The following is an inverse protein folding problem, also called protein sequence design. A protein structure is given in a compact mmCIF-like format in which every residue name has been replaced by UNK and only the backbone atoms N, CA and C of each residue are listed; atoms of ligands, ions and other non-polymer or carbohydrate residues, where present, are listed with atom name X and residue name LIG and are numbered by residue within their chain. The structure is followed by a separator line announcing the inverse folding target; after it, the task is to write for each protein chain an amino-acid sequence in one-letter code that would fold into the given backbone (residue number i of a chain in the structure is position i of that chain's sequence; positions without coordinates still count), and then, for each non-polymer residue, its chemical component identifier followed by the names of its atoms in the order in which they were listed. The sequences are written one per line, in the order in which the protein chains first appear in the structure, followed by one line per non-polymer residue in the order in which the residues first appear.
data_IF_400674776533
#
_entry.id   IF_400674776533
#
_cell.length_a   1.000
_cell.length_b   1.000
_cell.length_c   1.000
_cell.angle_alpha   90.00
_cell.angle_beta   90.00
_cell.angle_gamma   90.00
#
_symmetry.space_group_name_H-M   'P 1'
#
loop_
_entity.id
_entity.type
_entity.pdbx_description
1 polymer ?
#
# COMPACT_ATOMS: atom_id res chain seq x y z
N UNK A 1 -3.04 18.19 -0.56
CA UNK A 1 -2.10 16.59 -0.28
C UNK A 1 -0.88 16.52 0.44
N UNK A 2 -0.44 15.67 1.50
CA UNK A 2 0.43 16.08 2.43
C UNK A 2 1.70 15.79 1.98
N UNK A 3 2.85 16.94 2.06
CA UNK A 3 3.89 16.79 1.77
C UNK A 3 4.81 15.69 2.62
N UNK A 4 3.80 14.92 3.65
CA UNK A 4 4.69 14.24 4.59
C UNK A 4 4.64 12.58 4.15
N UNK A 5 4.08 12.25 3.24
CA UNK A 5 4.38 11.06 2.25
C UNK A 5 4.18 10.96 1.05
N UNK A 6 5.37 10.38 0.30
CA UNK A 6 5.52 10.60 -1.40
C UNK A 6 5.68 8.53 -1.33
N UNK A 7 5.90 8.65 -3.06
CA UNK A 7 6.14 7.06 -3.09
C UNK A 7 7.43 7.41 -4.29
N UNK A 8 8.40 6.31 -4.12
CA UNK A 8 10.03 6.29 -4.71
C UNK A 8 10.08 5.27 -5.30
N UNK A 9 10.92 5.56 -6.70
CA UNK A 9 11.20 3.41 -6.68
C UNK A 9 12.37 3.06 -6.00
N UNK A 10 12.35 1.96 -5.79
CA UNK A 10 13.76 1.43 -5.03
C UNK A 10 15.24 1.18 -5.95
N UNK A 11 15.30 1.45 -7.53
CA UNK A 11 16.12 2.07 -8.17
C UNK A 11 16.73 3.23 -7.28
N UNK A 12 15.63 4.51 -7.48
CA UNK A 12 16.19 5.90 -7.28
C UNK A 12 16.12 6.20 -5.31
N UNK A 13 17.03 5.49 -4.72
CA UNK A 13 17.19 5.72 -3.32
C UNK A 13 17.58 6.95 -3.23
N UNK A 14 17.26 7.91 -2.64
CA UNK A 14 17.69 9.12 -2.47
C UNK A 14 18.66 9.21 -1.09
N UNK A 15 19.44 10.12 -0.92
CA UNK A 15 20.31 9.61 0.17
C UNK A 15 19.84 10.93 0.97
N UNK A 16 18.53 11.40 1.28
CA UNK A 16 18.61 12.60 2.31
C UNK A 16 18.07 11.94 3.27
N UNK A 17 18.06 12.66 4.14
CA UNK A 17 17.83 12.08 5.27
C UNK A 17 16.68 12.56 6.85
N UNK A 18 15.56 13.47 5.12
CA UNK A 18 14.27 14.21 5.72
C UNK A 18 13.38 13.16 5.72
N UNK A 19 13.40 12.28 5.09
CA UNK A 19 12.36 11.46 5.01
C UNK A 19 12.66 9.45 5.86
N UNK A 20 11.63 9.27 6.12
CA UNK A 20 11.93 8.09 6.92
C UNK A 20 11.34 7.29 5.40
N UNK A 21 12.49 6.36 5.23
CA UNK A 21 12.35 5.26 4.31
C UNK A 21 11.54 3.84 4.28
N UNK A 22 10.45 3.83 4.06
CA UNK A 22 9.70 2.01 4.19
C UNK A 22 9.34 1.28 3.03
N UNK A 23 10.15 0.18 2.96
CA UNK A 23 10.02 -0.18 2.39
C UNK A 23 8.40 -0.95 2.18
N UNK A 24 7.50 -0.98 0.86
CA UNK A 24 6.45 -1.61 0.34
C UNK A 24 6.22 -2.60 -0.56
N UNK A 25 7.31 -2.86 -1.32
CA UNK A 25 7.51 -4.29 -2.44
C UNK A 25 7.08 -5.84 -1.96
N UNK A 26 7.81 -6.72 -2.49
CA UNK A 26 7.74 -7.96 -1.93
C UNK A 26 8.08 -8.88 -0.99
N UNK A 27 8.67 -7.67 0.36
CA UNK A 27 8.96 -8.17 1.13
C UNK A 27 8.31 -7.48 2.32
N UNK A 28 7.22 -6.81 2.57
CA UNK A 28 6.45 -6.21 3.00
C UNK A 28 5.08 -6.90 2.94
N UNK A 29 4.06 -6.30 4.43
CA UNK A 29 3.01 -7.02 4.38
C UNK A 29 1.68 -6.21 3.84
N UNK A 30 2.22 -5.19 2.42
CA UNK A 30 1.72 -4.17 2.48
C UNK A 30 2.43 -4.65 0.29
N UNK A 31 3.15 -5.41 0.32
CA UNK A 31 2.86 -5.90 -0.87
C UNK A 31 1.89 -6.04 -1.99
N UNK A 32 2.23 -5.57 -2.97
CA UNK A 32 1.47 -6.13 -4.22
C UNK A 32 0.93 -7.72 -4.61
N UNK A 33 -0.45 -8.15 -4.17
CA UNK A 33 -0.82 -9.71 -4.12
C UNK A 33 -0.61 -9.91 -5.73
N UNK A 34 -0.60 -9.20 -6.72
CA UNK A 34 -0.92 -9.23 -8.30
C UNK A 34 0.16 -8.85 -8.64
N UNK A 35 0.69 -9.90 -9.50
CA UNK A 35 1.70 -9.92 -10.52
C UNK A 35 1.70 -8.93 -11.95
N UNK A 36 2.78 -8.45 -11.91
CA UNK A 36 2.68 -7.73 -13.31
C UNK A 36 3.43 -8.83 -14.29
N UNK A 37 2.28 -9.44 -15.03
CA UNK A 37 2.60 -10.01 -16.47
C UNK A 37 3.35 -9.51 -17.85
N UNK A 38 2.76 -8.21 -17.92
CA UNK A 38 3.31 -7.32 -18.66
C UNK A 38 2.81 -6.23 -18.42
N UNK A 39 3.37 -4.67 -19.11
CA UNK A 39 3.04 -3.71 -18.80
C UNK A 39 1.48 -3.19 -19.33
N UNK A 40 0.75 -4.11 -19.75
CA UNK A 40 -0.36 -3.56 -20.39
C UNK A 40 -1.42 -4.16 -18.75
N UNK A 41 -0.88 -4.79 -17.94
CA UNK A 41 -1.39 -5.49 -16.98
C UNK A 41 -1.51 -4.58 -15.67
N UNK A 42 -0.87 -3.89 -15.93
CA UNK A 42 -0.13 -2.91 -14.59
C UNK A 42 -1.23 -2.27 -14.06
N UNK A 43 -2.53 -1.59 -14.58
CA UNK A 43 -3.01 -0.71 -14.35
C UNK A 43 -4.03 -1.65 -13.24
N UNK A 44 -4.74 -2.75 -14.47
CA UNK A 44 -5.45 -4.34 -13.72
C UNK A 44 -4.84 -4.16 -12.11
N UNK A 45 -3.68 -4.48 -12.33
CA UNK A 45 -3.33 -4.83 -10.96
C UNK A 45 -3.17 -3.89 -9.63
N UNK A 46 -2.97 -2.73 -10.10
CA UNK A 46 -2.75 -1.58 -9.60
C UNK A 46 -4.57 -1.10 -8.87
N UNK A 47 -5.23 -1.74 -9.73
CA UNK A 47 -6.93 -1.16 -9.59
C UNK A 47 -7.17 -2.70 -8.72
N UNK A 48 -7.13 -3.51 -8.47
CA UNK A 48 -7.28 -4.51 -8.12
C UNK A 48 -6.49 -4.44 -6.15
N UNK A 49 -5.33 -3.96 -6.48
CA UNK A 49 -4.85 -4.25 -5.31
C UNK A 49 -5.24 -2.64 -4.42
N UNK A 50 -5.90 -1.65 -4.55
CA UNK A 50 -6.75 -0.52 -4.30
C UNK A 50 -7.79 -1.21 -3.62
N UNK A 51 -8.51 -2.26 -4.49
CA UNK A 51 -9.84 -2.90 -3.80
C UNK A 51 -9.47 -3.96 -2.68
N UNK A 52 -8.14 -5.03 -2.67
CA UNK A 52 -7.66 -5.32 -2.13
C UNK A 52 -7.36 -4.44 -0.59
N UNK A 53 -6.89 -3.83 -0.73
CA UNK A 53 -6.74 -2.46 0.21
C UNK A 53 -7.69 -2.58 1.27
N UNK A 54 -8.80 -1.83 0.28
CA UNK A 54 -10.23 -1.82 0.97
C UNK A 54 -10.83 -2.71 1.32
N UNK A 55 -10.85 -3.83 1.18
CA UNK A 55 -11.51 -4.94 1.51
C UNK A 55 -10.67 -5.24 2.78
N UNK A 56 -9.29 -5.44 2.48
CA UNK A 56 -8.42 -6.02 4.15
C UNK A 56 -9.28 -4.53 5.04
N UNK A 57 -8.83 -3.35 5.06
CA UNK A 57 -9.85 -2.61 5.87
C UNK A 57 -11.21 -2.65 6.32
N UNK A 58 -11.98 -3.18 5.55
CA UNK A 58 -13.41 -3.47 5.85
C UNK A 58 -13.31 -4.88 6.81
N UNK A 59 -12.84 -5.61 6.49
CA UNK A 59 -12.41 -6.57 6.95
C UNK A 59 -11.99 -6.85 8.47
N UNK A 60 -10.63 -5.48 8.24
CA UNK A 60 -10.30 -5.68 10.04
C UNK A 60 -11.23 -4.91 10.62
N UNK A 61 -12.59 -4.10 10.57
CA UNK A 61 -13.32 -3.50 11.26
C UNK A 61 -14.10 -4.84 12.01
N UNK A 62 -14.53 -5.34 11.27
CA UNK A 62 -15.87 -6.33 11.41
C UNK A 62 -15.38 -7.51 11.56
N UNK A 63 -14.32 -7.99 12.21
CA UNK A 63 -14.06 -9.49 12.30
C UNK A 63 -14.08 -9.51 14.01
N UNK A 64 -14.22 -10.21 14.04
CA UNK A 64 -14.03 -10.58 15.22
C UNK A 64 -12.54 -11.72 15.91
N UNK A 65 -11.88 -12.16 14.89
CA UNK A 65 -10.85 -12.63 14.73
C UNK A 65 -9.87 -12.38 13.46
N UNK A 66 -8.74 -13.32 13.55
CA UNK A 66 -7.70 -13.01 12.29
C UNK A 66 -8.20 -13.12 10.66
N UNK A 67 -8.51 -12.44 9.57
CA UNK A 67 -8.87 -13.30 8.60
C UNK A 67 -7.96 -12.88 7.76
N UNK A 68 -8.11 -13.76 6.41
CA UNK A 68 -7.57 -13.18 5.10
C UNK A 68 -8.39 -12.86 4.39
N UNK A 69 -8.40 -11.93 3.45
CA UNK A 69 -8.89 -11.41 1.96
C UNK A 69 -8.75 -12.37 1.04
N UNK A 70 -9.81 -13.16 0.88
CA UNK A 70 -10.07 -14.06 -0.66
C UNK A 70 -9.05 -13.17 -2.00
N UNK A 71 -8.37 -14.61 -2.37
CA UNK A 71 -7.83 -13.52 -3.37
C UNK A 71 -8.55 -14.30 -4.85
N UNK A 72 -9.72 -15.13 -4.41
CA UNK A 72 -10.35 -16.47 -5.46
C UNK A 72 -10.82 -15.02 -6.66
N UNK A 73 -11.43 -13.90 -6.54
CA UNK A 73 -11.79 -13.16 -7.39
C UNK A 73 -11.66 -12.43 -8.33
N UNK A 74 -10.23 -11.73 -8.07
CA UNK A 74 -9.07 -11.31 -9.00
C UNK A 74 -8.81 -12.28 -10.03
N UNK A 75 -8.63 -13.77 -9.32
CA UNK A 75 -7.50 -14.61 -10.25
C UNK A 75 -8.96 -15.12 -11.14
N UNK A 76 -9.91 -15.46 -10.85
CA UNK A 76 -11.04 -15.66 -11.69
C UNK A 76 -10.84 -14.62 -12.68
N UNK A 77 -10.55 -13.24 -12.58
CA UNK A 77 -10.61 -12.15 -13.40
C UNK A 77 -9.39 -12.29 -14.32
N UNK A 78 -8.29 -13.04 -14.54
CA UNK A 78 -7.09 -13.74 -15.05
C UNK A 78 -5.73 -12.90 -14.36
N UNK A 79 -5.98 -12.36 -12.89
CA UNK A 79 -4.77 -12.09 -12.41
C UNK A 79 -3.96 -12.86 -11.65
N UNK A 80 -2.94 -13.26 -12.17
CA UNK A 80 -1.94 -13.55 -11.22
C UNK A 80 -1.76 -13.40 -10.23
N UNK A 81 -1.23 -14.60 -9.08
CA UNK A 81 -0.79 -13.97 -7.93
C UNK A 81 0.67 -14.28 -7.41
N UNK A 82 1.34 -13.46 -6.72
CA UNK A 82 2.60 -12.74 -6.97
C UNK A 82 3.10 -13.71 -6.00
N UNK A 83 4.48 -14.33 -6.35
CA UNK A 83 4.98 -15.31 -5.90
C UNK A 83 5.54 -15.09 -4.19
N UNK A 84 5.85 -13.57 -3.97
CA UNK A 84 6.53 -12.84 -2.79
C UNK A 84 4.77 -12.16 -1.63
N UNK A 85 3.64 -13.17 -2.34
CA UNK A 85 2.85 -12.24 -1.24
C UNK A 85 2.81 -13.68 -0.38
N UNK A 86 2.61 -12.45 1.18
CA UNK A 86 2.80 -13.08 1.95
C UNK A 86 1.42 -13.65 3.21
N UNK A 87 0.62 -13.60 1.93
CA UNK A 87 -1.11 -13.91 2.71
C UNK A 87 -1.23 -13.20 4.08
N UNK A 88 -1.44 -11.67 4.27
CA UNK A 88 -1.63 -11.13 5.51
C UNK A 88 -2.70 -11.65 5.77
N UNK A 89 -2.98 -11.22 7.12
CA UNK A 89 -4.40 -11.13 7.84
C UNK A 89 -4.77 -9.78 7.67
N UNK A 90 -5.61 -9.49 7.34
CA UNK A 90 -6.42 -7.97 7.10
C UNK A 90 -6.44 -7.34 8.47
N UNK A 91 -5.93 -7.76 9.69
CA UNK A 91 -5.70 -6.62 10.69
C UNK A 91 -4.13 -6.77 11.15
N UNK A 92 -3.41 -7.53 10.30
CA UNK A 92 -1.76 -6.86 9.81
C UNK A 92 -1.88 -5.95 9.26
N UNK A 93 -2.31 -5.96 7.99
CA UNK A 93 -2.71 -4.93 7.04
C UNK A 93 -3.07 -3.71 7.50
N UNK A 94 -4.06 -3.29 8.11
CA UNK A 94 -4.60 -2.18 8.84
C UNK A 94 -3.70 -1.81 10.00
N UNK A 95 -2.99 -2.99 10.73
CA UNK A 95 -2.37 -2.35 11.88
C UNK A 95 -0.81 -1.61 11.29
N UNK A 96 -0.41 -1.85 10.40
CA UNK A 96 0.63 -1.31 9.33
C UNK A 96 0.36 0.00 8.63
N UNK A 97 -1.26 0.22 7.69
CA UNK A 97 -1.51 1.52 7.54
C UNK A 97 -1.47 2.38 8.94
N UNK A 98 -1.86 1.84 10.24
CA UNK A 98 -2.28 3.03 11.21
C UNK A 98 -0.40 3.13 12.52
N UNK A 99 0.34 2.23 11.70
CA UNK A 99 1.86 2.15 11.91
C UNK A 99 2.01 3.88 10.94
N UNK A 100 1.79 3.57 9.92
CA UNK A 100 2.24 4.73 8.77
C UNK A 100 1.89 6.24 9.22
N UNK A 101 0.35 5.96 9.36
CA UNK A 101 -0.52 7.40 10.24
C UNK A 101 0.55 7.50 10.74
N UNK A 102 1.06 7.32 12.54
CA UNK A 102 1.15 7.16 13.55
C UNK A 102 2.35 8.43 13.39
N UNK A 103 2.96 7.91 12.33
CA UNK A 103 4.50 8.55 11.95
C UNK A 103 4.05 9.70 11.32
N UNK A 104 3.00 10.01 10.80
CA UNK A 104 2.46 11.37 9.93
C UNK A 104 1.85 12.00 11.18
N UNK A 105 1.47 11.54 12.14
CA UNK A 105 1.13 12.45 13.70
C UNK A 105 2.03 13.19 14.16
N UNK A 106 3.51 12.29 14.43
CA UNK A 106 4.83 12.87 15.05
C UNK A 106 5.26 13.66 14.31
N UNK A 107 4.38 14.12 12.79
CA UNK A 107 5.20 15.46 12.01
C UNK A 107 6.43 14.52 11.22
N UNK A 108 6.78 13.21 11.06
CA UNK A 108 7.58 13.07 10.31
C UNK A 108 6.92 12.62 8.71
N UNK A 109 8.16 12.84 7.71
CA UNK A 109 7.88 12.71 6.50
C UNK A 109 8.37 11.49 6.44
N UNK A 110 7.36 10.44 5.74
CA UNK A 110 7.42 9.08 5.22
C UNK A 110 7.85 8.96 3.62
N UNK A 111 9.07 8.07 3.37
CA UNK A 111 8.60 7.91 1.41
C UNK A 111 8.60 5.84 1.35
N UNK A 112 7.59 5.92 0.91
CA UNK A 112 7.01 4.39 0.69
C UNK A 112 8.10 4.25 -0.64
N UNK A 113 8.86 3.24 -0.66
CA UNK A 113 9.98 2.78 -1.36
C UNK A 113 9.29 1.33 -1.60
N UNK A 114 9.29 1.28 -3.15
CA UNK A 114 8.72 0.31 -4.30
C UNK A 114 9.64 -0.32 -5.48
N UNK A 115 9.85 -1.54 -5.72
CA UNK A 115 9.89 -1.79 -6.86
C UNK A 115 9.09 -1.80 -8.00
N UNK A 116 7.95 -2.04 -7.77
CA UNK A 116 7.42 -1.72 -8.84
C UNK A 116 7.05 0.05 -9.44
N UNK A 117 7.23 0.45 -8.68
CA UNK A 117 7.52 2.36 -8.99
C UNK A 117 8.87 2.87 -10.35
N UNK A 118 8.36 2.64 -11.47
CA UNK A 118 9.39 3.54 -11.98
C UNK A 118 9.98 5.20 -12.48
N UNK A 119 10.74 5.24 -12.96
CA UNK A 119 11.30 6.49 -13.10
C UNK A 119 9.78 7.56 -13.40
N UNK A 120 9.45 7.06 -14.33
CA UNK A 120 8.64 7.72 -14.75
C UNK A 120 7.39 7.54 -13.67
N UNK A 121 7.30 9.31 -13.49
CA UNK A 121 6.13 9.53 -12.16
C UNK A 121 4.39 8.90 -12.98
N UNK A 122 4.31 9.34 -14.49
CA UNK A 122 2.73 8.97 -14.78
C UNK A 122 2.72 7.25 -14.56
N UNK A 123 3.60 6.52 -14.52
CA UNK A 123 3.88 4.99 -14.69
C UNK A 123 3.02 4.57 -12.83
N UNK A 124 1.66 3.93 -12.76
CA UNK A 124 1.26 3.78 -11.78
C UNK A 124 1.51 2.47 -10.33
N UNK A 125 1.45 3.09 -9.72
CA UNK A 125 2.23 2.05 -8.61
C UNK A 125 1.21 1.61 -7.37
N UNK A 126 1.21 0.30 -6.61
CA UNK A 126 -0.03 -0.12 -5.84
C UNK A 126 0.67 1.20 -4.68
N UNK A 127 1.72 1.46 -4.24
CA UNK A 127 2.39 2.32 -3.70
C UNK A 127 1.63 3.57 -3.56
N UNK A 128 0.82 4.11 -4.95
CA UNK A 128 0.14 4.98 -4.63
C UNK A 128 -1.10 4.53 -3.91
N UNK A 129 -1.71 3.72 -4.38
CA UNK A 129 -2.94 3.08 -3.20
C UNK A 129 -2.65 3.03 -1.63
N UNK A 130 -1.53 2.83 -1.33
CA UNK A 130 -1.46 2.94 0.12
C UNK A 130 -0.88 4.40 0.49
N UNK A 131 -0.26 4.91 0.17
CA UNK A 131 -0.05 6.74 -0.14
C UNK A 131 -1.55 7.55 0.05
N UNK A 132 -2.35 6.97 -0.77
CA UNK A 132 -3.86 7.24 -1.18
C UNK A 132 -4.47 7.31 0.47
N UNK A 133 -4.42 5.84 0.78
CA UNK A 133 -4.90 5.23 1.78
C UNK A 133 -4.75 5.88 3.22
N UNK A 134 -3.32 6.10 3.71
CA UNK A 134 -2.63 6.44 4.20
C UNK A 134 -3.04 8.62 4.85
N UNK A 135 -2.81 9.04 3.64
CA UNK A 135 -3.25 10.25 3.57
C UNK A 135 -4.57 10.26 4.28
N UNK A 136 -5.76 9.70 3.63
CA UNK A 136 -7.32 9.90 3.85
C UNK A 136 -7.46 9.16 5.52
N UNK A 137 -6.89 8.50 5.88
CA UNK A 137 -7.12 8.25 7.71
C UNK A 137 -6.42 9.01 8.52
N UNK A 138 -5.03 9.55 7.92
CA UNK A 138 -4.65 11.41 8.58
C UNK A 138 -5.58 12.10 8.37
N UNK A 139 -5.66 12.94 7.48
CA UNK A 139 -7.27 13.94 7.31
C UNK A 139 -8.30 13.25 8.55
N UNK A 140 -8.75 11.91 8.38
CA UNK A 140 -9.79 11.66 8.91
C UNK A 140 -9.77 11.76 10.49
N UNK A 141 -8.34 11.33 11.07
CA UNK A 141 -8.10 11.70 12.27
C UNK A 141 -7.83 13.22 12.81
N UNK A 142 -7.31 13.91 12.00
CA UNK A 142 -6.86 15.57 12.32
C UNK A 142 -8.42 16.15 12.21
N UNK A 143 -9.72 15.92 11.67
CA UNK A 143 -10.91 16.14 12.01
C UNK A 143 -11.34 15.69 12.85
N UNK A 144 -11.07 14.66 13.63
CA UNK A 144 -11.90 14.04 14.89
C UNK A 144 -11.29 14.42 16.23
N UNK A 145 -9.91 15.34 16.09
CA UNK A 145 -9.51 15.92 17.21
C UNK A 145 -9.70 17.27 17.06
N UNK A 146 -9.76 18.17 15.68
CA UNK A 146 -9.89 19.25 16.07
C UNK A 146 -11.54 19.94 16.33
#
# INVERSE_FOLDING_TARGET
MSELITVTSQGDFPVDREYINIRVDGVSILSNPFDFTDESSRDRACDAYAEWLILNLQMALTAEVFVHVPLEKWQLQGLLISKHFKNPHAQDVTHKLKQLVDLLELGLKVRLICSCRQPDAKVRCHADSIKLAVEKMYENRRRNIA
#
